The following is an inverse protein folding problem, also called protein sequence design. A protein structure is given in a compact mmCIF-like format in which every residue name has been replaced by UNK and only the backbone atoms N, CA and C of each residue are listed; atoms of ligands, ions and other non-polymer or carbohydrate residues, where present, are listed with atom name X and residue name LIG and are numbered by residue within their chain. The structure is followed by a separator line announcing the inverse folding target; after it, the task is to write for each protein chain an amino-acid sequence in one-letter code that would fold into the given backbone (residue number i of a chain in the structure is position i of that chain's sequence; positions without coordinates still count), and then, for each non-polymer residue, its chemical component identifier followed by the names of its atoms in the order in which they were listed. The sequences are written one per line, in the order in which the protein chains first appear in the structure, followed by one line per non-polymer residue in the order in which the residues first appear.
data_IF_486574816830
#
_entry.id   IF_486574816830
#
_cell.length_a   1.000
_cell.length_b   1.000
_cell.length_c   1.000
_cell.angle_alpha   90.00
_cell.angle_beta   90.00
_cell.angle_gamma   90.00
#
_symmetry.space_group_name_H-M   'P 1'
#
loop_
_entity.id
_entity.type
_entity.pdbx_description
1 polymer ?
#
# COMPACT_ATOMS: atom_id res chain seq x y z
N UNK A 1 13.93 6.87 1.35
CA UNK A 1 13.93 5.62 1.37
C UNK A 1 14.91 4.65 0.37
N UNK A 2 15.05 4.90 -0.93
CA UNK A 2 15.78 4.31 -1.96
C UNK A 2 17.33 4.83 -1.17
N UNK A 3 17.59 5.95 -1.09
CA UNK A 3 18.70 6.42 -0.97
C UNK A 3 19.44 6.10 0.50
N UNK A 4 18.50 5.84 1.40
CA UNK A 4 18.71 5.68 3.04
C UNK A 4 18.90 4.40 3.23
N UNK A 5 18.84 3.56 2.27
CA UNK A 5 19.73 2.02 1.68
C UNK A 5 18.01 0.56 1.56
N UNK A 6 16.80 1.38 1.25
CA UNK A 6 15.44 0.59 1.50
C UNK A 6 15.13 0.33 -0.62
N UNK A 7 16.53 -0.70 -0.97
CA UNK A 7 16.53 -0.88 -2.17
C UNK A 7 15.39 -2.01 -3.03
N UNK A 8 14.41 -2.98 -2.08
CA UNK A 8 13.53 -3.90 -2.50
C UNK A 8 12.26 -3.04 -2.10
N UNK A 9 12.09 -1.88 -3.30
CA UNK A 9 10.86 -1.43 -2.95
C UNK A 9 9.99 -2.05 -4.61
N UNK A 10 8.84 -2.81 -3.79
CA UNK A 10 7.61 -2.30 -5.35
C UNK A 10 6.65 -1.58 -5.39
N UNK A 11 6.37 -1.23 -6.24
CA UNK A 11 5.11 0.13 -5.95
C UNK A 11 4.42 -0.13 -6.86
N UNK A 12 2.98 0.11 -6.50
CA UNK A 12 1.66 -0.22 -7.26
C UNK A 12 0.92 1.09 -7.52
N UNK A 13 0.25 0.93 -8.58
CA UNK A 13 -0.51 1.96 -8.96
C UNK A 13 -1.89 1.71 -9.73
N UNK A 14 -2.86 1.87 -9.82
CA UNK A 14 -3.92 1.77 -10.80
C UNK A 14 -4.06 2.75 -12.06
N UNK A 15 -3.31 3.50 -12.33
CA UNK A 15 -2.90 4.30 -13.29
C UNK A 15 -1.84 3.70 -14.11
N UNK A 16 -2.16 3.23 -15.06
CA UNK A 16 -0.62 2.98 -16.22
C UNK A 16 -0.46 3.86 -16.34
N UNK A 17 -0.43 5.15 -16.90
CA UNK A 17 -0.03 6.48 -17.33
C UNK A 17 1.38 6.74 -15.93
N UNK A 18 0.27 6.55 -14.45
CA UNK A 18 1.57 7.13 -13.40
C UNK A 18 2.28 5.98 -13.24
N UNK A 19 2.56 4.46 -13.56
CA UNK A 19 3.24 3.66 -13.71
C UNK A 19 4.59 3.85 -14.34
N UNK A 20 4.16 4.26 -16.05
CA UNK A 20 4.63 3.89 -16.79
C UNK A 20 5.69 5.37 -16.66
N UNK A 21 5.48 6.47 -16.25
CA UNK A 21 5.81 8.05 -16.06
C UNK A 21 7.20 7.61 -15.20
N UNK A 22 6.86 6.54 -13.75
CA UNK A 22 7.49 6.82 -13.16
C UNK A 22 9.05 5.45 -12.95
N UNK A 23 8.46 4.51 -13.95
CA UNK A 23 9.57 3.75 -14.56
C UNK A 23 10.48 4.26 -15.13
N UNK A 24 10.20 5.21 -16.07
CA UNK A 24 11.05 5.85 -17.00
C UNK A 24 11.92 6.52 -16.03
N UNK A 25 11.57 7.45 -15.12
CA UNK A 25 11.51 8.50 -14.20
C UNK A 25 13.19 7.44 -13.58
N UNK A 26 12.51 6.24 -13.06
CA UNK A 26 13.72 5.65 -11.84
C UNK A 26 14.53 5.29 -12.46
N UNK A 27 14.42 4.99 -13.85
CA UNK A 27 15.50 3.38 -14.65
C UNK A 27 16.74 3.67 -14.24
N UNK A 28 17.37 4.81 -14.60
CA UNK A 28 18.71 4.95 -14.17
C UNK A 28 19.70 4.72 -12.91
N UNK A 29 18.43 5.40 -12.08
CA UNK A 29 18.71 5.53 -10.49
C UNK A 29 18.85 4.35 -9.44
N UNK A 30 17.66 3.78 -9.81
CA UNK A 30 16.90 3.03 -8.77
C UNK A 30 16.79 1.79 -9.34
N UNK A 31 17.93 0.97 -9.55
CA UNK A 31 17.66 0.09 -10.39
C UNK A 31 17.06 -1.59 -9.66
N UNK A 32 16.58 -1.25 -8.45
CA UNK A 32 16.04 -2.61 -8.02
C UNK A 32 14.46 -1.86 -7.22
N UNK A 33 14.41 -0.77 -7.58
CA UNK A 33 12.92 -0.56 -7.43
C UNK A 33 11.97 -0.45 -8.64
N UNK A 34 10.72 -0.96 -8.17
CA UNK A 34 9.88 -1.47 -9.09
C UNK A 34 8.64 -0.75 -9.25
N UNK A 35 8.40 -0.48 -10.68
CA UNK A 35 6.48 0.14 -10.80
C UNK A 35 5.68 -0.74 -11.50
N UNK A 36 4.21 -1.46 -10.86
CA UNK A 36 3.61 -2.01 -11.64
C UNK A 36 2.28 -1.68 -11.11
N UNK A 37 1.27 -1.43 -12.55
CA UNK A 37 -0.21 -1.79 -12.60
C UNK A 37 -0.05 -2.97 -11.50
N UNK A 38 -1.52 -2.17 -10.59
CA UNK A 38 -1.88 -3.09 -9.76
C UNK A 38 -3.04 -2.10 -9.00
N UNK A 39 -3.87 -3.41 -8.66
CA UNK A 39 -5.04 -3.18 -7.94
C UNK A 39 -5.02 -3.62 -6.37
N UNK A 40 -5.08 -2.25 -5.34
CA UNK A 40 -4.93 -2.50 -3.75
C UNK A 40 -6.06 -3.49 -3.34
N UNK A 41 -7.33 -3.25 -4.24
CA UNK A 41 -8.05 -4.34 -3.25
C UNK A 41 -7.89 -5.81 -4.15
N UNK A 42 -7.21 -6.04 -5.04
CA UNK A 42 -6.90 -7.44 -5.22
C UNK A 42 -5.39 -7.60 -5.93
N UNK A 43 -4.66 -8.02 -4.93
CA UNK A 43 -2.72 -8.29 -5.02
C UNK A 43 -2.71 -9.82 -5.09
N UNK A 44 -3.39 -10.34 -6.20
CA UNK A 44 -3.24 -11.64 -6.17
C UNK A 44 -2.23 -12.59 -6.76
N UNK A 45 -1.52 -11.64 -7.28
CA UNK A 45 0.26 -11.66 -7.86
C UNK A 45 1.37 -11.76 -6.97
N UNK A 46 0.96 -11.15 -5.59
CA UNK A 46 1.94 -11.11 -4.64
C UNK A 46 1.47 -12.31 -3.53
N UNK A 47 2.33 -13.19 -3.38
CA UNK A 47 1.78 -13.92 -2.07
C UNK A 47 2.04 -13.47 -0.43
N UNK A 48 1.33 -14.56 -0.38
CA UNK A 48 1.18 -14.10 1.35
C UNK A 48 2.42 -14.04 2.29
N UNK A 49 2.62 -13.05 2.87
CA UNK A 49 3.69 -12.58 4.14
C UNK A 49 5.16 -11.93 2.92
N UNK A 50 4.66 -11.71 1.43
CA UNK A 50 5.92 -11.32 0.93
C UNK A 50 6.82 -9.99 1.28
N UNK A 51 6.06 -9.08 1.87
CA UNK A 51 6.80 -7.39 2.49
C UNK A 51 6.86 -7.62 3.47
N UNK A 52 8.29 -7.29 4.63
CA UNK A 52 8.30 -6.45 5.86
C UNK A 52 7.62 -5.42 6.19
N UNK A 53 7.35 -4.17 5.15
CA UNK A 53 6.69 -3.34 5.02
C UNK A 53 5.75 -3.07 4.00
N UNK A 54 4.88 -2.28 4.46
CA UNK A 54 3.70 -1.80 3.43
C UNK A 54 3.14 -0.49 4.04
N UNK A 55 3.52 0.34 2.47
CA UNK A 55 3.02 1.89 3.01
C UNK A 55 2.02 2.34 2.29
N UNK A 56 1.10 3.01 2.45
CA UNK A 56 -0.09 3.50 2.14
C UNK A 56 -0.05 5.20 2.21
N UNK A 57 0.21 6.23 0.97
CA UNK A 57 -0.01 7.77 1.49
C UNK A 57 -1.07 7.94 0.38
N UNK A 58 -2.43 8.06 1.22
CA UNK A 58 -3.41 8.59 0.57
C UNK A 58 -4.41 7.51 -0.72
N UNK A 59 -3.88 6.26 -0.48
CA UNK A 59 -4.92 5.37 -1.18
C UNK A 59 -5.97 5.06 -0.64
N UNK A 60 -6.32 4.82 0.79
CA UNK A 60 -7.10 4.30 1.35
C UNK A 60 -8.01 5.74 1.59
N UNK A 61 -7.54 6.59 1.49
CA UNK A 61 -8.68 7.81 1.54
C UNK A 61 -9.29 8.29 -0.03
N UNK A 62 -8.25 7.80 -1.20
CA UNK A 62 -9.23 7.21 -2.47
C UNK A 62 -10.52 6.13 -2.38
N UNK A 63 -10.06 5.15 -1.94
CA UNK A 63 -10.81 4.11 -1.90
C UNK A 63 -12.29 4.55 -1.05
N UNK A 64 -11.89 5.13 -0.15
CA UNK A 64 -12.82 5.75 0.93
C UNK A 64 -14.12 6.95 -0.07
N UNK A 65 -13.15 7.65 -0.82
CA UNK A 65 -14.35 8.61 -1.79
C UNK A 65 -14.66 7.74 -3.00
N UNK A 66 -14.51 6.53 -3.44
CA UNK A 66 -15.22 6.26 -4.52
C UNK A 66 -16.74 4.92 -3.92
N UNK A 67 -17.23 4.48 -5.53
CA UNK A 67 -18.70 3.66 -4.95
C UNK A 67 -17.83 2.57 -3.66
N UNK A 68 -19.03 1.67 -3.33
CA UNK A 68 -18.35 0.78 -2.68
C UNK A 68 -17.48 0.90 -1.88
N UNK A 69 -17.45 1.98 -1.17
CA UNK A 69 -16.51 2.47 -0.49
C UNK A 69 -15.89 1.84 1.01
N UNK A 70 -17.03 1.07 1.35
CA UNK A 70 -16.71 0.71 2.95
C UNK A 70 -16.16 -1.20 2.92
N UNK A 71 -16.92 -2.31 1.73
CA UNK A 71 -16.17 -3.12 0.84
C UNK A 71 -15.03 -3.51 0.41
N UNK A 72 -14.72 -1.83 -0.39
CA UNK A 72 -13.41 -2.05 -0.97
C UNK A 72 -12.08 -1.50 0.30
N UNK A 73 -12.49 -0.63 0.95
CA UNK A 73 -11.55 -0.38 2.27
C UNK A 73 -11.29 -2.15 2.77
N UNK A 74 -11.99 -2.90 3.30
CA UNK A 74 -11.99 -4.03 3.94
C UNK A 74 -11.14 -5.00 2.88
N UNK A 75 -11.66 -4.63 1.66
CA UNK A 75 -10.74 -6.16 0.71
C UNK A 75 -9.39 -5.29 0.44
N UNK A 76 -9.06 -3.81 0.83
CA UNK A 76 -7.74 -3.55 0.83
C UNK A 76 -6.67 -3.62 2.09
N UNK A 77 -7.79 -3.68 2.96
CA UNK A 77 -6.89 -3.62 4.07
C UNK A 77 -6.65 -5.26 4.88
N UNK A 78 -7.44 -6.31 4.22
CA UNK A 78 -7.10 -8.04 3.94
C UNK A 78 -6.30 -7.89 3.08
N UNK A 79 -6.10 -7.66 1.80
CA UNK A 79 -4.70 -7.71 1.03
C UNK A 79 -3.68 -7.26 1.78
N UNK A 80 -3.37 -5.84 2.12
CA UNK A 80 -2.36 -5.84 3.00
C UNK A 80 -2.34 -6.45 3.86
N UNK A 81 -2.80 -7.13 4.84
CA UNK A 81 -2.38 -7.82 6.02
C UNK A 81 -2.19 -9.24 5.57
N UNK A 82 -2.68 -9.68 4.00
CA UNK A 82 -2.20 -10.49 3.90
C UNK A 82 -0.82 -11.06 2.97
N UNK A 83 -0.55 -9.93 2.28
CA UNK A 83 1.17 -9.95 2.23
C UNK A 83 1.93 -9.22 2.83
N UNK A 84 1.70 -8.67 4.22
CA UNK A 84 3.03 -8.81 5.44
C UNK A 84 3.13 -10.15 5.69
N UNK A 85 4.52 -9.95 5.94
CA UNK A 85 5.26 -10.50 6.79
C UNK A 85 4.60 -11.05 8.33
N UNK A 86 4.33 -12.15 9.09
CA UNK A 86 4.82 -11.72 10.83
C UNK A 86 5.84 -10.94 11.13
N UNK A 87 5.28 -10.03 11.89
CA UNK A 87 6.17 -8.91 12.32
C UNK A 87 5.74 -7.88 11.43
N UNK A 88 5.39 -8.11 10.36
CA UNK A 88 5.48 -6.39 9.30
C UNK A 88 4.94 -5.48 9.36
N UNK A 89 5.39 -4.39 9.21
CA UNK A 89 4.72 -3.11 9.31
C UNK A 89 3.48 -2.75 8.34
N UNK A 90 2.42 -2.01 8.85
CA UNK A 90 1.81 -1.18 7.73
C UNK A 90 2.05 0.43 8.22
N UNK A 91 2.37 1.22 7.46
CA UNK A 91 2.28 2.64 7.09
C UNK A 91 1.06 3.37 6.70
N UNK A 92 0.21 4.07 7.34
CA UNK A 92 -0.67 4.60 6.54
C UNK A 92 -0.61 6.16 6.99
N UNK A 93 -0.58 6.68 5.76
CA UNK A 93 -0.94 8.26 5.95
C UNK A 93 -2.11 8.42 5.16
N UNK A 94 -3.27 9.42 5.89
CA UNK A 94 -4.54 9.35 5.83
C UNK A 94 -4.85 10.68 6.04
N UNK A 95 -5.66 11.14 5.14
CA UNK A 95 -6.50 12.40 5.82
C UNK A 95 -7.32 12.63 6.61
N UNK A 96 -7.85 11.14 6.96
CA UNK A 96 -8.82 10.71 8.17
C UNK A 96 -8.28 11.11 9.41
N UNK A 97 -9.08 11.65 10.69
CA UNK A 97 -8.97 11.38 11.53
C UNK A 97 -8.63 10.20 12.13
N UNK A 98 -7.81 9.95 13.34
CA UNK A 98 -7.80 8.44 14.12
C UNK A 98 -8.92 7.90 14.57
N UNK A 99 -10.08 8.72 14.81
CA UNK A 99 -11.23 7.65 15.54
C UNK A 99 -12.19 7.03 13.95
N UNK A 100 -11.68 8.29 13.06
CA UNK A 100 -12.66 7.71 11.85
C UNK A 100 -12.11 6.58 10.58
N UNK A 101 -10.38 6.35 11.13
CA UNK A 101 -9.89 5.25 11.05
C UNK A 101 -9.26 4.11 11.24
N UNK A 102 -10.17 4.36 13.02
CA UNK A 102 -9.82 3.14 13.68
C UNK A 102 -10.66 1.98 13.37
N UNK A 103 -11.88 1.83 12.80
CA UNK A 103 -12.66 1.23 12.99
C UNK A 103 -11.99 0.02 11.79
N UNK A 104 -11.87 0.14 10.70
CA UNK A 104 -10.68 -0.27 9.64
C UNK A 104 -9.63 -1.16 10.19
N UNK A 105 -9.09 -0.78 10.91
CA UNK A 105 -7.72 -1.06 11.37
C UNK A 105 -7.85 -2.07 12.40
N UNK A 106 -8.52 -2.09 13.32
CA UNK A 106 -8.93 -3.01 14.59
C UNK A 106 -8.95 -4.49 14.18
N UNK A 107 -9.67 -4.46 12.98
CA UNK A 107 -9.79 -5.95 12.74
C UNK A 107 -8.70 -6.84 12.08
N UNK A 108 -7.39 -6.06 11.38
CA UNK A 108 -6.87 -6.29 10.97
C UNK A 108 -5.04 -6.41 11.85
N UNK A 109 -4.98 -5.26 12.36
CA UNK A 109 -3.86 -4.51 12.52
C UNK A 109 -3.76 -3.98 14.34
N UNK A 110 -2.64 -4.74 14.78
CA UNK A 110 -2.20 -3.76 16.56
C UNK A 110 -1.96 -1.99 16.06
N UNK A 111 -2.32 -1.35 16.64
CA UNK A 111 -2.47 -0.06 16.37
C UNK A 111 -1.59 0.98 17.24
N UNK A 112 -0.94 1.50 16.63
CA UNK A 112 0.44 2.72 17.03
C UNK A 112 -0.39 4.00 16.35
N UNK A 113 -0.70 5.09 16.67
CA UNK A 113 -0.87 6.14 16.22
C UNK A 113 0.06 7.41 16.64
N UNK A 114 0.63 8.32 15.77
CA UNK A 114 1.44 8.89 15.99
C UNK A 114 1.00 10.29 15.03
#
# INVERSE_FOLDING_TARGET
MYEDGYENITNIDISHTCVKFMEERIKERCKNMKYKYGNVIDMAEYKSGEFNVVIDKGTLDSVLCGDNSEPNAEKMLSEIHRVLAPNGVFICVTYGDDESRKKYFVSFFFLTFF
#
